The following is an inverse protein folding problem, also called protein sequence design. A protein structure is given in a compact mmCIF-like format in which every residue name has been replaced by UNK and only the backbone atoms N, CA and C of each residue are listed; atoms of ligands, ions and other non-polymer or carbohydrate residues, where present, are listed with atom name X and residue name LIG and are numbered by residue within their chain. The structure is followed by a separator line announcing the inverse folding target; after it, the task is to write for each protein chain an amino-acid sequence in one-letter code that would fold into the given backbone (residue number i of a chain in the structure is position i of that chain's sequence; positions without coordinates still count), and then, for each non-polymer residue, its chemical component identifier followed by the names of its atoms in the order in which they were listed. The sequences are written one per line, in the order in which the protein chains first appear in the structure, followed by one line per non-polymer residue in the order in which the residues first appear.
data_IF_365932787682
#
_entry.id   IF_365932787682
#
_cell.length_a   1.000
_cell.length_b   1.000
_cell.length_c   1.000
_cell.angle_alpha   90.00
_cell.angle_beta   90.00
_cell.angle_gamma   90.00
#
_symmetry.space_group_name_H-M   'P 1'
#
loop_
_entity.id
_entity.type
_entity.pdbx_description
1 polymer ?
#
# COMPACT_ATOMS: atom_id res chain seq x y z
N UNK A 1 19.63 -18.34 -18.52
CA UNK A 1 20.16 -17.85 -17.35
C UNK A 1 19.20 -16.28 -16.92
N UNK A 2 17.91 -16.40 -17.18
CA UNK A 2 17.53 -15.04 -16.22
C UNK A 2 17.98 -14.73 -15.33
N UNK A 3 18.91 -13.98 -15.10
CA UNK A 3 18.63 -13.13 -13.42
C UNK A 3 17.48 -13.37 -12.77
N UNK A 4 17.39 -13.81 -11.71
CA UNK A 4 15.98 -13.22 -11.24
C UNK A 4 15.53 -11.75 -11.08
N UNK A 5 14.94 -11.54 -11.69
CA UNK A 5 14.80 -9.97 -11.82
C UNK A 5 13.84 -10.12 -10.21
N UNK A 6 14.23 -9.47 -9.06
CA UNK A 6 13.15 -9.80 -8.05
C UNK A 6 12.13 -8.17 -8.14
N UNK A 7 11.01 -9.13 -8.99
CA UNK A 7 10.10 -8.07 -9.32
C UNK A 7 9.20 -7.61 -7.98
N UNK A 8 9.70 -6.49 -7.35
CA UNK A 8 8.94 -5.91 -6.22
C UNK A 8 7.44 -5.39 -6.85
N UNK A 9 6.79 -5.95 -5.68
CA UNK A 9 5.34 -5.93 -5.77
C UNK A 9 5.03 -4.62 -5.01
N UNK A 10 3.87 -3.43 -4.65
CA UNK A 10 3.57 -2.85 -3.67
C UNK A 10 2.01 -3.12 -3.55
N UNK A 11 1.90 -2.86 -2.32
CA UNK A 11 -0.09 -2.99 -2.03
C UNK A 11 0.06 -1.47 -1.05
N UNK A 12 -0.98 -1.06 -0.99
CA UNK A 12 -1.69 0.05 -0.59
C UNK A 12 -2.73 -0.40 0.55
N UNK A 13 -3.15 0.02 2.17
CA UNK A 13 -4.09 -0.01 2.61
C UNK A 13 -3.64 0.85 4.08
N UNK A 14 -5.22 0.95 4.21
CA UNK A 14 -5.29 1.66 5.66
C UNK A 14 -4.86 1.15 7.17
N UNK A 15 -3.54 1.35 7.74
CA UNK A 15 -3.40 1.06 9.37
C UNK A 15 -5.07 0.87 9.89
N UNK A 16 -4.80 -0.45 10.25
CA UNK A 16 -6.39 -0.61 11.38
C UNK A 16 -6.34 -0.01 12.82
N UNK A 17 -5.13 -1.06 13.06
CA UNK A 17 -4.24 -0.82 14.52
C UNK A 17 -3.00 -1.79 14.25
N UNK A 18 -2.09 -1.05 14.88
CA UNK A 18 -0.26 -1.19 15.06
C UNK A 18 -0.26 -1.98 16.71
N UNK A 19 0.78 -2.69 16.84
CA UNK A 19 1.73 -2.92 17.98
C UNK A 19 3.10 -3.20 18.36
N UNK A 20 3.53 -2.85 18.79
CA UNK A 20 4.81 -3.09 19.00
C UNK A 20 5.04 -4.14 20.20
N UNK A 21 5.98 -5.25 19.66
CA UNK A 21 6.38 -6.42 20.42
C UNK A 21 7.58 -6.81 20.60
N UNK A 22 7.91 -6.60 21.45
CA UNK A 22 9.84 -6.43 22.25
C UNK A 22 10.00 -7.18 22.68
N UNK A 23 11.08 -8.40 21.82
CA UNK A 23 11.27 -9.89 23.06
C UNK A 23 12.61 -9.99 22.34
N UNK A 24 13.28 -10.02 23.87
CA UNK A 24 14.47 -11.02 23.56
C UNK A 24 15.50 -9.74 23.20
N UNK A 25 15.26 -8.12 23.32
CA UNK A 25 15.93 -6.89 22.84
C UNK A 25 15.59 -7.12 21.36
N UNK A 26 15.07 -7.46 20.77
CA UNK A 26 14.30 -7.52 19.41
C UNK A 26 13.11 -6.82 19.46
N UNK A 27 12.78 -5.85 18.52
CA UNK A 27 11.46 -5.21 18.65
C UNK A 27 10.62 -5.32 17.32
N UNK A 28 9.42 -6.14 17.07
CA UNK A 28 8.64 -6.15 15.81
C UNK A 28 7.42 -5.26 16.19
N UNK A 29 7.03 -4.91 14.73
CA UNK A 29 6.29 -3.81 14.71
C UNK A 29 5.27 -4.68 13.77
N UNK A 30 4.04 -5.03 14.35
CA UNK A 30 3.07 -5.44 13.73
C UNK A 30 1.64 -4.32 13.47
N UNK A 31 1.21 -4.55 12.16
CA UNK A 31 0.61 -3.92 11.71
C UNK A 31 -0.57 -4.46 11.07
N UNK A 32 -1.63 -4.49 11.41
CA UNK A 32 -3.22 -4.88 10.36
C UNK A 32 -3.86 -3.58 9.52
N UNK A 33 -3.57 -4.09 8.40
CA UNK A 33 -4.05 -3.30 7.12
C UNK A 33 -5.11 -3.93 7.10
N UNK A 34 -6.05 -2.54 6.21
CA UNK A 34 -7.07 -3.20 5.48
C UNK A 34 -6.41 -2.30 3.89
N UNK A 35 -6.35 -3.83 2.82
CA UNK A 35 -6.03 -3.53 1.96
C UNK A 35 -6.91 -2.85 1.27
N UNK A 36 -6.53 -1.57 -0.03
CA UNK A 36 -7.49 -1.17 -0.72
C UNK A 36 -8.12 -2.72 -1.87
N UNK A 37 -9.34 -2.44 -2.78
CA UNK A 37 -9.44 -3.19 -3.78
C UNK A 37 -8.68 -3.03 -4.64
N UNK A 38 -8.15 -2.20 -5.28
CA UNK A 38 -7.21 -1.92 -6.51
C UNK A 38 -6.65 -0.74 -6.27
N UNK A 39 -5.37 -0.70 -6.95
CA UNK A 39 -4.31 0.21 -7.12
C UNK A 39 -3.85 0.35 -8.90
N UNK A 40 -3.32 1.32 -9.09
CA UNK A 40 -2.75 1.20 -10.41
C UNK A 40 -1.64 2.68 -10.37
N UNK A 41 -0.66 2.74 -11.33
CA UNK A 41 0.31 4.11 -11.98
C UNK A 41 -0.54 4.54 -12.44
N UNK A 42 -0.66 5.94 -12.85
CA UNK A 42 -1.59 6.61 -13.65
C UNK A 42 -0.11 7.38 -14.09
N UNK A 43 -0.53 8.09 -15.24
CA UNK A 43 0.71 8.94 -16.09
C UNK A 43 1.42 9.54 -15.13
N UNK A 44 3.07 10.00 -15.04
CA UNK A 44 3.69 10.47 -14.18
C UNK A 44 4.24 9.85 -13.36
N UNK A 45 3.30 8.50 -12.53
CA UNK A 45 3.51 7.45 -11.81
C UNK A 45 2.49 7.89 -10.56
N UNK A 46 1.81 8.72 -10.94
CA UNK A 46 1.22 8.85 -9.42
C UNK A 46 -0.10 7.91 -9.39
N UNK A 47 0.32 7.06 -8.29
CA UNK A 47 -0.53 6.10 -7.59
C UNK A 47 -1.74 6.12 -7.60
N UNK A 48 -3.07 5.70 -7.89
CA UNK A 48 -4.45 5.58 -7.76
C UNK A 48 -4.52 4.62 -7.53
N UNK A 49 -5.76 4.35 -6.63
CA UNK A 49 -6.50 3.58 -5.68
C UNK A 49 -8.06 3.69 -5.70
N UNK A 50 -8.75 2.08 -5.84
CA UNK A 50 -10.46 2.23 -5.67
C UNK A 50 -10.48 1.36 -4.04
N UNK A 51 -11.12 1.70 -3.58
CA UNK A 51 -11.82 1.43 -2.09
C UNK A 51 -12.74 0.29 -2.59
N UNK A 52 -12.24 -0.79 -1.57
CA UNK A 52 -13.80 -1.97 -1.33
C UNK A 52 -15.18 -0.96 -1.22
N UNK A 53 -16.49 -1.28 -1.59
CA UNK A 53 -17.44 -0.68 -1.26
C UNK A 53 -17.95 -0.78 0.17
N UNK A 54 -18.28 -0.54 1.06
CA UNK A 54 -18.81 -0.42 2.47
C UNK A 54 -19.11 -2.17 3.07
N UNK A 55 -20.25 -2.58 1.95
CA UNK A 55 -20.43 -3.42 2.17
C UNK A 55 -20.07 -4.94 1.40
N UNK A 56 -18.96 -4.58 0.75
CA UNK A 56 -18.20 -5.64 0.57
C UNK A 56 -16.73 -5.99 1.70
N UNK A 57 -16.50 -7.37 1.50
CA UNK A 57 -15.38 -7.59 2.58
C UNK A 57 -14.15 -7.46 2.20
N UNK A 58 -13.78 -6.59 3.44
CA UNK A 58 -12.83 -6.04 3.30
C UNK A 58 -11.52 -7.07 3.24
N UNK A 59 -10.95 -6.86 3.09
CA UNK A 59 -9.35 -7.85 2.49
C UNK A 59 -8.65 -7.09 3.66
N UNK A 60 -8.12 -7.81 5.05
CA UNK A 60 -6.99 -7.47 6.09
C UNK A 60 -5.82 -8.22 5.98
N UNK A 61 -4.87 -7.92 5.94
CA UNK A 61 -3.59 -8.31 6.25
C UNK A 61 -2.72 -8.05 7.50
N UNK A 62 -1.50 -8.88 8.05
CA UNK A 62 -1.03 -8.52 8.78
C UNK A 62 0.73 -8.35 8.62
N UNK A 63 0.82 -6.86 8.48
CA UNK A 63 2.59 -6.48 8.25
C UNK A 63 3.30 -6.54 9.47
N UNK A 64 4.67 -7.36 9.32
CA UNK A 64 5.21 -8.00 9.79
C UNK A 64 6.75 -6.75 10.72
N UNK A 65 7.09 -6.15 9.83
CA UNK A 65 8.27 -5.50 9.73
C UNK A 65 7.64 -3.75 9.43
N UNK A 66 8.41 -3.24 9.79
CA UNK A 66 8.23 -1.13 9.80
C UNK A 66 8.94 -1.02 8.12
N UNK A 67 10.05 -1.70 7.86
CA UNK A 67 10.32 -1.75 6.82
C UNK A 67 9.99 -2.16 5.49
N UNK A 68 8.59 -3.42 5.26
CA UNK A 68 7.86 -3.01 4.20
C UNK A 68 7.13 -2.20 4.18
N UNK A 69 6.59 -0.91 5.24
CA UNK A 69 5.89 -0.27 5.44
C UNK A 69 6.57 0.62 4.18
N UNK A 70 6.82 1.36 3.27
CA UNK A 70 7.35 2.11 2.70
C UNK A 70 7.14 3.53 2.31
N UNK A 71 6.13 4.05 2.57
CA UNK A 71 5.76 5.34 2.95
C UNK A 71 4.30 5.43 3.27
N UNK A 72 3.97 6.32 4.15
CA UNK A 72 2.98 6.91 5.05
C UNK A 72 2.34 7.90 3.80
N UNK A 73 1.15 7.87 3.56
CA UNK A 73 0.15 8.35 2.32
C UNK A 73 -1.19 8.66 2.91
N UNK A 74 -1.58 9.92 2.48
CA UNK A 74 -2.56 10.30 2.39
C UNK A 74 -3.78 10.24 1.46
N UNK A 75 -4.94 9.99 1.50
CA UNK A 75 -5.71 9.78 0.32
C UNK A 75 -6.16 10.95 0.00
N UNK A 76 -6.94 11.33 -1.58
CA UNK A 76 -7.53 12.10 -1.72
C UNK A 76 -8.55 11.82 -2.92
N UNK A 77 -9.46 12.69 -2.30
CA UNK A 77 -10.55 12.38 -4.02
C UNK A 77 -10.63 13.51 -5.18
N UNK A 78 -10.47 12.88 -5.91
CA UNK A 78 -9.87 13.57 -7.09
C UNK A 78 -10.97 14.15 -7.97
N UNK A 79 -12.51 12.85 -7.89
CA UNK A 79 -13.60 12.69 -9.10
C UNK A 79 -15.10 12.71 -8.02
N UNK A 80 -15.74 12.21 -8.94
CA UNK A 80 -17.45 12.36 -8.26
C UNK A 80 -17.21 10.78 -7.38
N UNK A 81 -17.25 10.04 -7.76
CA UNK A 81 -16.57 8.06 -7.70
C UNK A 81 -15.69 8.02 -6.11
N UNK A 82 -16.77 8.33 -4.71
CA UNK A 82 -16.29 8.09 -3.41
C UNK A 82 -15.23 7.48 -3.33
N UNK A 83 -14.95 6.01 -4.44
CA UNK A 83 -14.21 5.04 -3.68
C UNK A 83 -12.88 5.57 -4.43
N UNK A 84 -12.71 6.10 -5.62
CA UNK A 84 -11.78 6.21 -6.22
C UNK A 84 -10.85 7.78 -5.59
N UNK A 85 -9.61 7.26 -4.98
CA UNK A 85 -8.75 8.32 -4.50
C UNK A 85 -7.26 8.00 -4.98
N UNK A 86 -6.34 9.86 -4.74
CA UNK A 86 -5.23 9.26 -5.29
C UNK A 86 -4.22 9.70 -4.06
N UNK A 87 -2.97 9.43 -4.26
CA UNK A 87 -2.76 9.13 -2.83
C UNK A 87 -1.88 10.89 -3.13
N UNK A 88 -1.87 11.18 -1.67
CA UNK A 88 -0.59 12.29 -1.58
C UNK A 88 -0.09 11.80 -0.52
N UNK A 89 1.84 12.21 -0.92
CA UNK A 89 2.75 12.10 -0.01
C UNK A 89 2.78 14.14 1.18
N UNK A 90 3.10 13.45 2.30
CA UNK A 90 2.96 14.86 3.08
C UNK A 90 4.49 15.48 2.20
N UNK A 91 5.32 14.98 1.76
CA UNK A 91 6.76 15.78 0.92
C UNK A 91 6.63 14.85 -0.03
N UNK A 92 5.95 15.00 -1.19
CA UNK A 92 5.63 14.89 -2.47
C UNK A 92 7.07 15.83 -3.16
N UNK A 93 7.78 14.70 -3.67
CA UNK A 93 8.77 14.44 -4.03
C UNK A 93 8.91 14.03 -5.74
N UNK A 94 7.46 15.12 -6.75
CA UNK A 94 6.57 14.86 -7.64
C UNK A 94 8.19 14.23 -8.45
N UNK A 95 8.90 14.21 -8.51
CA UNK A 95 10.42 13.48 -9.61
C UNK A 95 10.71 12.64 -9.32
N UNK A 96 10.60 12.16 -7.91
CA UNK A 96 10.85 10.93 -7.34
C UNK A 96 9.70 9.78 -7.86
N UNK A 97 9.91 9.12 -8.95
CA UNK A 97 9.04 8.36 -9.39
C UNK A 97 9.16 6.83 -8.99
N UNK A 98 8.17 6.59 -8.04
CA UNK A 98 7.90 5.03 -7.66
C UNK A 98 8.71 4.29 -8.75
N UNK A 99 10.15 4.35 -9.18
CA UNK A 99 10.79 3.29 -10.00
C UNK A 99 10.79 1.76 -10.23
N UNK A 100 10.13 1.16 -11.42
CA UNK A 100 10.14 -0.34 -11.03
C UNK A 100 9.10 -1.30 -10.24
N UNK A 101 8.44 -0.56 -9.16
CA UNK A 101 7.67 -1.26 -8.46
C UNK A 101 6.46 -1.46 -9.71
N UNK A 102 6.47 -2.78 -9.50
CA UNK A 102 4.82 -3.48 -10.44
C UNK A 102 3.90 -3.48 -8.83
N UNK A 103 2.72 -2.90 -9.65
CA UNK A 103 1.30 -3.59 -8.89
C UNK A 103 1.30 -4.68 -8.45
N UNK A 104 0.93 -4.91 -6.72
CA UNK A 104 0.43 -6.23 -6.36
C UNK A 104 -0.56 -6.25 -6.76
N UNK A 105 -1.25 -7.58 -6.52
CA UNK A 105 -2.41 -8.47 -7.04
C UNK A 105 -2.52 -9.68 -5.98
N UNK A 106 -3.46 -9.16 -5.10
CA UNK A 106 -4.08 -10.28 -4.01
C UNK A 106 -5.34 -10.68 -4.54
N UNK A 107 -4.05 -12.02 -4.94
CA UNK A 107 -4.37 -13.41 -4.84
C UNK A 107 -5.68 -13.86 -4.42
N UNK A 108 -6.78 -14.78 -5.04
CA UNK A 108 -7.50 -15.58 -4.79
C UNK A 108 -6.99 -16.54 -3.91
N UNK A 109 -7.36 -16.33 -2.45
CA UNK A 109 -6.96 -17.95 -1.17
C UNK A 109 -7.96 -18.66 -1.38
#
# INVERSE_FOLDING_TARGET
MESGQNCASWYVGEVITYFIHSYHGSSKFLALISVVESSTLEEYGVPSITLFHEDSPQKKYMVCDVEDITNIVGFVRYNENVLQHRLIWPDAMHHKKIDNLKKGELGNM
#
